data_IF_733315953089
#
_entry.id   IF_733315953089
#
_cell.length_a   1.000
_cell.length_b   1.000
_cell.length_c   1.000
_cell.angle_alpha   90.00
_cell.angle_beta   90.00
_cell.angle_gamma   90.00
#
_symmetry.space_group_name_H-M   'P 1'
#
loop_
_entity.id
_entity.type
_entity.pdbx_description
1 polymer ?
#
# COMPACT_ATOMS: atom_id res chain seq x y z
N UNK A 1 -18.46 -18.58 -14.61
CA UNK A 1 -18.68 -18.78 -13.38
C UNK A 1 -18.09 -19.01 -12.36
N UNK A 2 -17.79 -17.79 -11.54
CA UNK A 2 -16.96 -17.60 -10.30
C UNK A 2 -16.63 -18.92 -9.43
N UNK A 3 -15.71 -19.73 -9.03
CA UNK A 3 -15.26 -20.54 -7.80
C UNK A 3 -15.73 -20.18 -6.41
N UNK A 4 -16.42 -20.42 -6.04
CA UNK A 4 -16.69 -20.06 -4.06
C UNK A 4 -16.05 -21.05 -3.45
N UNK A 5 -15.66 -20.49 -2.20
CA UNK A 5 -15.12 -21.76 -1.28
C UNK A 5 -16.19 -22.04 -0.02
N UNK A 6 -16.45 -23.16 0.24
CA UNK A 6 -16.97 -23.55 0.75
C UNK A 6 -17.09 -23.39 2.25
N UNK A 7 -16.06 -23.18 3.14
CA UNK A 7 -15.53 -23.29 4.24
C UNK A 7 -15.43 -21.53 4.47
N UNK A 8 -15.53 -21.46 6.11
CA UNK A 8 -15.49 -20.07 6.72
C UNK A 8 -14.20 -20.47 7.16
N UNK A 9 -13.23 -19.56 7.67
CA UNK A 9 -12.87 -19.18 8.14
C UNK A 9 -13.44 -18.43 9.58
N UNK A 10 -13.12 -19.05 10.56
CA UNK A 10 -14.30 -18.77 11.76
C UNK A 10 -14.45 -17.64 12.88
N UNK A 11 -13.20 -16.73 12.67
CA UNK A 11 -13.08 -15.58 13.18
C UNK A 11 -12.41 -14.27 12.05
N UNK A 12 -12.71 -14.04 10.99
CA UNK A 12 -12.65 -12.54 9.75
C UNK A 12 -12.10 -11.72 10.72
N UNK A 13 -12.58 -11.23 12.14
CA UNK A 13 -11.52 -10.28 12.63
C UNK A 13 -10.81 -10.28 13.19
N UNK A 14 -9.63 -11.45 13.43
CA UNK A 14 -8.83 -11.76 13.31
C UNK A 14 -7.80 -11.48 12.66
N UNK A 15 -8.15 -12.34 10.84
CA UNK A 15 -7.57 -12.01 9.90
C UNK A 15 -7.12 -10.18 9.37
N UNK A 16 -8.51 -9.37 9.86
CA UNK A 16 -8.61 -8.11 9.25
C UNK A 16 -7.73 -7.57 10.23
N UNK A 17 -7.66 -7.93 12.00
CA UNK A 17 -6.99 -7.18 12.77
C UNK A 17 -5.31 -7.42 12.30
N UNK A 18 -5.16 -8.88 11.64
CA UNK A 18 -3.69 -8.85 11.55
C UNK A 18 -3.07 -8.36 10.04
N UNK A 19 -4.25 -7.96 9.33
CA UNK A 19 -4.01 -7.23 8.26
C UNK A 19 -3.95 -5.61 8.63
N UNK A 20 -4.27 -5.53 9.09
CA UNK A 20 -4.47 -3.76 9.63
C UNK A 20 -2.65 -3.83 10.41
N UNK A 21 -2.27 -5.06 11.53
CA UNK A 21 -1.17 -4.94 12.13
C UNK A 21 0.07 -4.58 11.02
N UNK A 22 0.08 -6.23 10.57
CA UNK A 22 1.06 -6.31 9.18
C UNK A 22 0.88 -4.84 8.73
N UNK A 23 0.51 -4.06 7.57
CA UNK A 23 0.11 -3.35 7.40
C UNK A 23 1.04 -1.49 8.23
N UNK A 24 0.41 -1.65 9.49
CA UNK A 24 0.78 -0.41 9.89
C UNK A 24 2.43 -0.81 10.46
N UNK A 25 2.50 -2.31 10.87
CA UNK A 25 4.32 -2.56 11.27
C UNK A 25 5.37 -2.35 9.89
N UNK A 26 5.02 -2.57 9.13
CA UNK A 26 5.88 -2.41 7.49
C UNK A 26 5.78 -0.72 7.35
N UNK A 27 4.24 -0.62 6.74
CA UNK A 27 3.87 0.56 6.25
C UNK A 27 4.49 2.07 6.89
N UNK A 28 4.53 2.12 8.42
CA UNK A 28 5.00 3.37 9.46
C UNK A 28 5.70 2.67 10.16
N UNK A 29 5.45 1.71 10.89
CA UNK A 29 6.55 1.47 12.60
C UNK A 29 7.58 1.16 12.11
N UNK A 30 8.21 0.72 11.32
CA UNK A 30 9.49 0.57 10.87
C UNK A 30 10.15 1.71 10.33
N UNK A 31 9.28 2.33 9.70
CA UNK A 31 10.04 3.52 8.77
C UNK A 31 10.04 4.39 9.63
N UNK A 32 8.86 5.04 10.55
CA UNK A 32 9.17 5.81 11.70
C UNK A 32 10.04 5.50 12.98
N UNK A 33 10.56 4.77 13.05
CA UNK A 33 11.42 3.34 14.00
C UNK A 33 13.24 4.15 13.26
N UNK A 34 12.78 3.58 12.05
CA UNK A 34 14.44 4.14 11.33
C UNK A 34 14.75 5.95 11.22
N UNK A 35 13.72 6.64 10.63
CA UNK A 35 13.76 7.59 11.20
C UNK A 35 13.98 8.07 12.44
N UNK A 36 13.50 7.76 13.47
CA UNK A 36 13.94 8.24 14.96
C UNK A 36 15.39 7.85 15.32
N UNK A 37 16.20 6.56 15.07
CA UNK A 37 16.86 5.99 14.96
C UNK A 37 18.25 6.70 14.38
N UNK A 38 17.82 7.39 13.08
CA UNK A 38 18.90 8.08 11.79
C UNK A 38 19.24 9.54 13.07
N UNK A 39 18.09 10.15 13.63
CA UNK A 39 17.79 11.33 14.69
C UNK A 39 18.91 10.92 15.61
N UNK A 40 18.83 9.92 16.31
CA UNK A 40 19.39 9.44 17.40
C UNK A 40 21.15 9.23 17.21
N UNK A 41 21.48 8.95 16.40
CA UNK A 41 22.79 8.42 15.89
C UNK A 41 23.63 10.21 15.22
N UNK A 42 22.67 10.86 15.35
CA UNK A 42 22.95 12.46 14.48
C UNK A 42 23.39 12.41 12.85
N UNK A 43 22.77 11.49 11.91
CA UNK A 43 23.11 10.66 10.92
C UNK A 43 22.77 11.81 10.07
N UNK A 44 23.50 12.33 9.04
CA UNK A 44 23.41 13.22 8.38
C UNK A 44 22.37 13.59 7.29
N UNK A 45 21.93 12.23 7.09
CA UNK A 45 20.69 11.83 6.44
C UNK A 45 19.52 12.64 7.10
N UNK A 46 19.46 12.42 8.72
CA UNK A 46 18.25 13.29 9.43
C UNK A 46 18.25 14.70 9.43
N UNK A 47 19.57 15.23 9.00
CA UNK A 47 19.55 16.87 9.25
C UNK A 47 18.99 17.28 7.41
N UNK A 48 19.53 16.58 6.43
CA UNK A 48 19.87 16.93 5.27
C UNK A 48 18.37 16.68 4.18
N UNK A 49 17.58 15.63 4.71
CA UNK A 49 16.72 15.21 3.99
C UNK A 49 15.08 15.29 4.74
N UNK A 50 14.24 15.51 4.41
CA UNK A 50 13.10 14.90 4.84
C UNK A 50 12.69 13.43 5.07
N UNK A 51 12.57 13.21 6.36
CA UNK A 51 12.32 12.12 7.07
C UNK A 51 10.76 11.74 6.98
N UNK A 52 10.67 10.06 7.43
CA UNK A 52 9.32 9.76 7.37
C UNK A 52 7.79 10.62 8.00
N UNK A 53 8.62 11.07 9.57
CA UNK A 53 8.21 11.41 10.21
C UNK A 53 7.45 13.20 9.95
N UNK A 54 8.71 13.70 8.74
CA UNK A 54 7.77 14.95 8.14
C UNK A 54 6.91 14.88 7.40
N UNK A 55 6.38 13.95 6.31
CA UNK A 55 5.24 13.74 5.77
C UNK A 55 3.84 14.05 6.31
N UNK A 56 2.91 14.29 5.99
CA UNK A 56 2.02 14.35 6.47
C UNK A 56 0.94 12.63 5.87
N UNK A 57 1.48 12.38 4.89
CA UNK A 57 0.81 11.38 3.85
C UNK A 57 1.87 9.90 4.51
N UNK A 58 2.80 9.80 5.23
CA UNK A 58 3.35 9.30 6.21
C UNK A 58 2.80 8.91 7.53
N UNK A 59 2.39 9.96 8.09
CA UNK A 59 1.76 9.61 9.33
C UNK A 59 0.15 9.09 9.10
N UNK A 60 -1.00 9.78 8.49
CA UNK A 60 -1.75 9.48 7.75
C UNK A 60 -2.41 8.53 7.10
N UNK A 61 -1.29 8.20 5.85
CA UNK A 61 -1.44 7.58 5.02
C UNK A 61 -0.87 6.56 5.40
N UNK A 62 0.19 6.15 5.59
CA UNK A 62 0.88 5.05 5.95
C UNK A 62 0.91 4.12 6.97
N UNK A 63 -0.08 5.09 8.61
CA UNK A 63 -0.19 4.63 9.78
C UNK A 63 -1.77 4.31 9.84
N UNK A 64 -2.53 4.80 9.02
CA UNK A 64 -4.39 4.74 8.81
C UNK A 64 -4.60 4.40 7.94
N UNK A 65 -4.24 5.24 6.95
CA UNK A 65 -5.60 4.80 5.38
C UNK A 65 -4.98 3.92 4.56
N UNK A 66 -4.04 3.37 4.97
CA UNK A 66 -3.41 2.01 3.49
C UNK A 66 -4.16 1.04 4.28
N UNK A 67 -3.91 0.85 5.86
CA UNK A 67 -3.97 -0.06 6.66
C UNK A 67 -5.48 -0.73 6.47
N UNK A 68 -6.17 0.94 7.09
CA UNK A 68 -7.75 0.76 7.30
C UNK A 68 -8.37 0.28 5.05
N UNK A 69 -7.52 0.47 4.29
CA UNK A 69 -7.45 0.40 2.98
C UNK A 69 -8.02 -1.19 2.87
N UNK A 70 -6.44 -1.51 2.87
CA UNK A 70 -6.08 -3.23 2.69
C UNK A 70 -7.36 -4.13 3.88
N UNK A 71 -7.60 -3.59 4.97
CA UNK A 71 -9.25 -4.30 5.60
C UNK A 71 -10.35 -4.05 5.04
N UNK A 72 -10.67 -3.37 4.08
CA UNK A 72 -11.63 -3.02 3.46
C UNK A 72 -11.52 -3.93 1.86
N UNK A 73 -10.19 -4.26 1.54
CA UNK A 73 -9.94 -4.87 0.50
C UNK A 73 -10.03 -6.28 1.12
N UNK A 74 -9.27 -6.86 1.56
CA UNK A 74 -9.67 -8.25 2.68
C UNK A 74 -10.64 -8.45 2.52
N UNK A 75 -11.64 -7.79 3.58
CA UNK A 75 -12.98 -7.70 4.24
C UNK A 75 -13.89 -8.27 2.81
N UNK A 76 -13.72 -7.14 1.82
CA UNK A 76 -14.59 -7.02 0.40
C UNK A 76 -14.40 -8.87 -0.29
N UNK A 77 -12.74 -9.00 -0.65
CA UNK A 77 -12.53 -10.23 -0.83
C UNK A 77 -13.10 -11.44 -0.09
N UNK A 78 -12.97 -11.50 1.09
CA UNK A 78 -14.19 -12.43 2.18
C UNK A 78 -15.01 -12.45 1.54
N UNK A 79 -15.94 -11.57 1.26
CA UNK A 79 -17.37 -11.39 1.26
C UNK A 79 -17.56 -12.12 -0.03
N UNK A 80 -16.99 -11.67 -0.81
CA UNK A 80 -17.22 -12.74 -2.18
C UNK A 80 -16.66 -14.21 -2.51
N UNK A 81 -16.36 -14.66 -1.85
CA UNK A 81 -15.20 -15.53 -1.54
C UNK A 81 -15.19 -16.84 -2.53
N UNK A 82 -14.38 -15.47 -3.34
CA UNK A 82 -14.10 -16.20 -5.15
C UNK A 82 -12.93 -16.64 -4.31
N UNK A 83 -12.24 -18.35 -5.15
CA UNK A 83 -11.18 -18.68 -5.13
C UNK A 83 -10.37 -18.30 -6.67
N UNK A 84 -9.02 -17.41 -6.34
CA UNK A 84 -8.92 -16.85 -7.43
C UNK A 84 -8.01 -18.11 -8.37
N UNK A 85 -7.90 -17.85 -9.72
CA UNK A 85 -7.22 -18.89 -10.61
C UNK A 85 -5.59 -18.18 -10.49
N UNK A 86 -4.56 -18.85 -10.35
CA UNK A 86 -3.05 -18.39 -10.29
C UNK A 86 -2.33 -17.31 -11.41
N UNK A 87 -2.88 -17.83 -12.26
CA UNK A 87 -2.83 -16.83 -13.06
C UNK A 87 -3.39 -15.26 -12.38
N UNK A 88 -4.21 -14.72 -12.21
CA UNK A 88 -4.83 -13.52 -11.35
C UNK A 88 -3.93 -13.31 -10.26
N UNK A 89 -3.08 -14.31 -9.31
CA UNK A 89 -3.08 -13.63 -8.55
C UNK A 89 -0.77 -13.43 -8.85
N UNK A 90 -0.62 -14.19 -10.21
CA UNK A 90 1.08 -14.00 -10.50
C UNK A 90 0.20 -12.74 -11.53
N UNK A 91 -0.50 -12.03 -12.04
CA UNK A 91 -1.09 -11.02 -12.87
C UNK A 91 -0.94 -9.67 -12.01
N UNK A 92 -1.18 -9.92 -10.97
CA UNK A 92 -1.55 -8.82 -9.88
C UNK A 92 0.09 -8.80 -9.14
N UNK A 93 1.01 -10.01 -8.84
CA UNK A 93 2.53 -9.67 -8.31
C UNK A 93 3.41 -8.99 -9.51
N UNK A 94 2.85 -9.23 -10.46
CA UNK A 94 4.19 -8.99 -11.65
C UNK A 94 3.42 -7.50 -12.19
N UNK A 95 2.61 -7.38 -11.99
CA UNK A 95 2.21 -5.95 -11.74
C UNK A 95 2.55 -4.98 -10.91
N UNK A 96 2.59 -5.16 -10.08
CA UNK A 96 2.86 -4.49 -9.01
C UNK A 96 4.45 -4.16 -8.74
N UNK A 97 5.11 -5.57 -9.31
CA UNK A 97 6.51 -5.04 -9.37
C UNK A 97 6.98 -4.35 -10.67
N UNK A 98 6.68 -4.37 -11.41
CA UNK A 98 6.51 -3.29 -12.71
C UNK A 98 6.15 -2.18 -12.27
N UNK A 99 4.88 -1.69 -11.51
CA UNK A 99 4.74 -0.25 -11.10
C UNK A 99 5.55 0.12 -10.22
N UNK A 100 6.27 -0.73 -9.20
CA UNK A 100 6.99 -0.57 -8.42
C UNK A 100 8.10 -0.21 -8.95
N UNK A 101 9.25 -0.93 -9.87
CA UNK A 101 10.34 -0.58 -10.28
C UNK A 101 10.54 0.84 -11.52
N UNK A 102 8.81 1.19 -12.06
CA UNK A 102 8.67 1.96 -12.91
C UNK A 102 8.67 3.35 -12.00
N UNK A 103 8.12 3.09 -11.04
CA UNK A 103 8.34 4.23 -9.82
C UNK A 103 9.62 4.66 -9.17
N UNK A 104 10.06 3.78 -9.21
CA UNK A 104 11.50 3.71 -8.34
C UNK A 104 12.32 4.49 -9.30
N UNK A 105 12.68 3.86 -11.00
CA UNK A 105 13.58 4.39 -11.61
C UNK A 105 13.04 5.57 -12.06
N UNK A 106 11.38 6.20 -12.22
CA UNK A 106 10.85 7.59 -12.27
C UNK A 106 11.75 8.64 -11.04
N UNK A 107 11.68 8.05 -9.96
CA UNK A 107 12.12 8.36 -8.66
C UNK A 107 14.10 9.10 -8.95
N UNK A 108 14.52 8.15 -9.29
CA UNK A 108 15.83 8.07 -9.96
C UNK A 108 16.43 8.71 -10.67
N UNK A 109 15.72 8.66 -11.83
CA UNK A 109 15.82 9.58 -13.28
C UNK A 109 15.52 11.34 -13.14
N UNK A 110 14.98 11.53 -12.18
CA UNK A 110 14.55 12.95 -11.42
C UNK A 110 14.57 13.31 -10.27
N UNK A 111 15.98 12.75 -9.99
CA UNK A 111 16.88 13.13 -9.29
C UNK A 111 15.60 13.61 -6.85
N UNK A 112 14.70 12.40 -7.27
CA UNK A 112 13.50 13.08 -5.73
C UNK A 112 13.89 12.62 -4.99
N UNK A 113 14.88 13.12 -4.20
CA UNK A 113 16.03 13.00 -3.35
C UNK A 113 15.62 12.89 -1.89
N UNK A 114 15.61 11.50 -1.58
CA UNK A 114 15.03 11.58 0.54
C UNK A 114 15.64 10.76 1.19
N UNK A 115 15.30 10.26 2.40
CA UNK A 115 15.80 9.08 3.18
C UNK A 115 16.10 8.10 2.42
N UNK A 116 15.14 7.66 2.02
CA UNK A 116 15.12 6.91 1.41
C UNK A 116 16.07 6.36 0.21
N UNK A 117 16.46 7.53 -0.30
CA UNK A 117 16.98 7.39 -2.05
C UNK A 117 18.19 8.92 -1.63
N UNK A 118 19.21 8.29 -1.05
CA UNK A 118 20.40 9.97 -0.73
C UNK A 118 20.64 10.26 -2.05
N UNK A 119 20.85 9.23 -3.10
CA UNK A 119 21.60 9.52 -4.13
C UNK A 119 21.03 8.97 -5.43
N UNK A 120 21.26 9.14 -6.63
CA UNK A 120 20.34 8.72 -7.67
C UNK A 120 20.74 7.37 -7.95
N UNK A 121 19.44 6.45 -7.97
CA UNK A 121 20.14 5.29 -7.98
C UNK A 121 20.78 4.18 -6.79
N UNK A 122 20.66 5.23 -5.94
CA UNK A 122 21.19 4.43 -4.52
C UNK A 122 20.44 4.26 -3.33
N UNK A 123 19.14 3.53 -2.88
CA UNK A 123 18.32 3.16 -2.52
C UNK A 123 19.22 3.05 -0.61
N UNK A 124 18.94 3.72 0.20
CA UNK A 124 18.96 2.90 1.88
C UNK A 124 18.48 1.90 1.86
N UNK A 125 19.20 1.31 3.07
CA UNK A 125 18.44 -0.35 3.54
C UNK A 125 16.57 0.05 4.25
N UNK A 126 16.31 1.25 4.16
CA UNK A 126 15.39 1.50 4.45
C UNK A 126 14.35 1.56 3.14
N UNK A 127 15.32 2.21 2.17
CA UNK A 127 14.18 2.52 0.76
C UNK A 127 14.44 0.82 0.34
N UNK A 128 14.65 0.05 0.23
CA UNK A 128 14.50 -1.63 -0.05
C UNK A 128 13.02 -2.01 0.55
N UNK A 129 13.38 -1.84 1.97
CA UNK A 129 12.44 -2.43 2.43
C UNK A 129 10.90 -1.41 2.24
N UNK A 130 11.03 0.14 1.91
CA UNK A 130 10.26 0.45 1.26
C UNK A 130 9.67 0.01 0.11
N UNK A 131 10.61 -0.19 -0.94
CA UNK A 131 10.04 -0.88 -2.22
C UNK A 131 9.63 -2.14 -1.57
N UNK A 132 9.77 -2.66 -1.15
CA UNK A 132 9.23 -4.02 -1.17
C UNK A 132 7.69 -3.98 -0.39
N UNK A 133 7.55 -3.02 0.65
CA UNK A 133 6.07 -2.57 1.40
C UNK A 133 5.22 -2.47 -0.22
N UNK A 134 5.52 -1.47 -0.67
CA UNK A 134 4.83 -0.72 -2.05
C UNK A 134 4.78 -1.72 -3.22
N UNK A 135 5.59 -2.38 -3.36
CA UNK A 135 5.36 -3.66 -4.05
C UNK A 135 4.33 -4.56 -3.45
N UNK A 136 3.86 -4.77 -2.72
CA UNK A 136 3.08 -6.08 -1.66
C UNK A 136 1.80 -5.18 -1.89
N UNK A 137 1.82 -4.12 -1.69
CA UNK A 137 0.61 -3.08 -1.00
C UNK A 137 0.09 -2.58 -3.14
N UNK A 138 0.61 -2.33 -3.62
CA UNK A 138 0.29 -2.14 -4.97
C UNK A 138 0.09 -3.37 -5.79
N UNK A 139 0.48 -4.32 -5.39
CA UNK A 139 -0.01 -5.81 -6.01
C UNK A 139 -1.41 -6.46 -5.77
N UNK A 140 -1.80 -6.21 -4.24
CA UNK A 140 -2.57 -6.20 -3.37
C UNK A 140 -3.91 -5.38 -3.60
N UNK A 141 -3.94 -3.94 -4.54
CA UNK A 141 -4.47 -3.50 -4.69
C UNK A 141 -5.13 -3.68 -6.44
N UNK A 142 -3.87 -4.03 -6.92
CA UNK A 142 -4.68 -4.51 -8.61
C UNK A 142 -4.98 -6.09 -8.38
N UNK A 143 -4.94 -6.45 -7.51
CA UNK A 143 -5.52 -7.72 -7.41
C UNK A 143 -6.99 -7.75 -7.14
N UNK A 144 -6.82 -6.85 -6.17
CA UNK A 144 -8.35 -6.47 -5.83
C UNK A 144 -9.48 -5.77 -6.98
N UNK A 145 -8.68 -4.84 -7.65
CA UNK A 145 -9.42 -4.34 -8.45
C UNK A 145 -9.66 -5.32 -9.89
N UNK A 146 -8.88 -5.91 -10.43
CA UNK A 146 -9.22 -7.46 -11.06
C UNK A 146 -10.08 -8.10 -10.71
N UNK A 147 -10.24 -8.57 -9.20
CA UNK A 147 -11.35 -9.28 -8.67
C UNK A 147 -12.81 -8.15 -8.74
N UNK A 148 -12.68 -6.88 -8.87
CA UNK A 148 -13.97 -5.89 -8.61
C UNK A 148 -14.20 -6.14 -10.21
N UNK A 149 -13.71 -6.27 -11.47
CA UNK A 149 -13.79 -6.66 -12.55
C UNK A 149 -14.67 -7.73 -12.95
N UNK A 150 -14.36 -8.81 -12.61
CA UNK A 150 -14.65 -10.06 -12.60
C UNK A 150 -15.89 -10.13 -12.04
N UNK A 151 -16.30 -9.80 -10.64
CA UNK A 151 -17.52 -9.60 -10.03
C UNK A 151 -18.59 -8.81 -10.39
N UNK A 152 -17.87 -7.39 -11.26
CA UNK A 152 -18.55 -6.68 -11.94
C UNK A 152 -19.44 -7.14 -13.00
N UNK A 153 -18.49 -7.82 -13.76
CA UNK A 153 -19.33 -8.64 -15.04
C UNK A 153 -20.28 -9.77 -14.83
N UNK A 154 -20.00 -10.37 -14.04
CA UNK A 154 -20.75 -11.32 -13.51
C UNK A 154 -21.91 -11.35 -12.31
N UNK A 155 -22.03 -10.38 -11.75
CA UNK A 155 -22.94 -9.80 -10.26
C UNK A 155 -22.90 -8.30 -10.57
N UNK A 156 -23.22 -7.17 -10.86
CA UNK A 156 -23.17 -6.02 -10.99
C UNK A 156 -23.56 -4.80 -9.50
N UNK A 157 -24.34 -5.97 -8.90
CA UNK A 157 -24.96 -5.50 -7.66
C UNK A 157 -24.00 -5.80 -6.67
N UNK A 158 -23.46 -6.59 -6.25
CA UNK A 158 -22.28 -7.08 -5.42
C UNK A 158 -20.74 -6.54 -5.38
N UNK A 159 -20.83 -5.57 -6.75
CA UNK A 159 -19.82 -4.43 -6.23
C UNK A 159 -20.06 -3.03 -5.38
N UNK A 160 -21.66 -2.80 -5.71
CA UNK A 160 -21.96 -1.63 -4.57
C UNK A 160 -21.93 -2.21 -3.18
N UNK A 161 -20.98 -1.71 -2.66
CA UNK A 161 -20.53 -1.94 -1.47
C UNK A 161 -20.06 -1.03 -0.45
N UNK A 162 -20.14 -0.82 0.23
CA UNK A 162 -19.54 0.15 1.30
C UNK A 162 -18.16 0.27 1.35
N UNK A 163 -18.22 -1.00 1.80
CA UNK A 163 -16.03 -1.53 1.55
C UNK A 163 -15.15 -1.08 0.24
N UNK A 164 -15.53 -1.10 -0.77
CA UNK A 164 -15.58 -1.11 -2.06
C UNK A 164 -15.66 0.91 -2.32
N UNK A 165 -16.56 1.45 -1.70
CA UNK A 165 -16.60 3.03 -1.60
C UNK A 165 -15.50 3.51 -0.48
N UNK A 166 -15.53 2.90 0.66
CA UNK A 166 -14.16 2.91 1.33
C UNK A 166 -12.98 3.21 0.62
N UNK A 167 -12.85 2.08 0.43
CA UNK A 167 -11.33 1.97 -0.64
C UNK A 167 -11.18 2.87 -1.67
N UNK A 168 -12.12 3.49 -2.52
CA UNK A 168 -12.06 4.50 -3.05
C UNK A 168 -11.89 5.85 -2.44
N UNK A 169 -12.56 6.12 -1.20
CA UNK A 169 -12.25 6.95 -0.27
C UNK A 169 -11.18 7.12 -0.03
N UNK A 170 -10.66 6.80 1.02
CA UNK A 170 -9.30 6.50 1.34
C UNK A 170 -8.27 6.73 0.50
N UNK A 171 -8.33 5.51 -1.37
CA UNK A 171 -6.96 6.04 -2.06
C UNK A 171 -7.42 7.61 -1.95
N UNK A 172 -8.26 7.83 -2.77
CA UNK A 172 -8.69 9.51 -3.34
C UNK A 172 -7.88 10.30 -1.89
N UNK A 173 -8.12 9.96 -0.74
CA UNK A 173 -7.43 10.74 0.64
C UNK A 173 -6.03 10.50 0.37
N UNK A 174 -5.82 9.39 0.35
CA UNK A 174 -4.52 9.34 0.50
C UNK A 174 -3.29 9.67 -0.62
N UNK A 175 -4.29 10.08 -1.83
CA UNK A 175 -3.44 10.37 -3.05
C UNK A 175 -3.52 12.22 -2.77
N UNK A 176 -4.15 12.91 -2.22
CA UNK A 176 -4.36 13.88 -1.86
C UNK A 176 -3.14 14.53 -0.83
N UNK A 177 -3.19 13.54 0.14
CA UNK A 177 -1.95 13.91 1.08
C UNK A 177 -0.72 13.87 0.50
N UNK A 178 -0.20 12.50 -0.58
CA UNK A 178 0.50 12.57 -1.06
C UNK A 178 1.18 13.67 -1.89
N UNK A 179 0.05 14.19 -2.50
CA UNK A 179 0.17 15.51 -3.37
C UNK A 179 0.50 16.87 -2.86
N UNK A 180 -0.47 16.76 -1.61
CA UNK A 180 -0.02 17.80 -0.50
C UNK A 180 1.36 18.32 0.00
N UNK A 181 1.78 17.13 0.08
CA UNK A 181 2.94 16.84 1.04
C UNK A 181 4.55 17.19 -0.61
N UNK A 182 3.92 16.96 -1.34
CA UNK A 182 4.80 17.52 -2.73
C UNK A 182 4.58 19.17 -3.33
N UNK A 183 3.36 19.50 -2.67
CA UNK A 183 3.34 21.46 -2.80
C UNK A 183 2.54 21.42 -4.01
N UNK A 184 1.83 20.00 -4.43
CA UNK A 184 0.40 20.61 -5.21
C UNK A 184 -0.50 21.03 -4.96
N UNK A 185 -0.75 20.89 -3.84
CA UNK A 185 -2.01 21.53 -3.20
C UNK A 185 -2.07 22.20 -1.84
N UNK A 186 -2.17 23.60 -1.83
CA UNK A 186 -2.74 24.55 -0.55
C UNK A 186 -3.51 23.95 0.46
#
# INVERSE_FOLDING_TARGET
MLRTVARVEERPWLLLGLVFGVTCFFGFIVQAAGSVWLRWQDDPIASNYRTTLSYTSALIGDALLIPLVNVFIVGQLATWRRRPHGAEIAGALLGGALITVIVHLYQAANALLNWTMTQPYRWSGIGYEHAAFMWAEISLVLFFWGQVALVAKESPREILSQRVLLVILCGLAFLRLVFGDYGYFG
#
